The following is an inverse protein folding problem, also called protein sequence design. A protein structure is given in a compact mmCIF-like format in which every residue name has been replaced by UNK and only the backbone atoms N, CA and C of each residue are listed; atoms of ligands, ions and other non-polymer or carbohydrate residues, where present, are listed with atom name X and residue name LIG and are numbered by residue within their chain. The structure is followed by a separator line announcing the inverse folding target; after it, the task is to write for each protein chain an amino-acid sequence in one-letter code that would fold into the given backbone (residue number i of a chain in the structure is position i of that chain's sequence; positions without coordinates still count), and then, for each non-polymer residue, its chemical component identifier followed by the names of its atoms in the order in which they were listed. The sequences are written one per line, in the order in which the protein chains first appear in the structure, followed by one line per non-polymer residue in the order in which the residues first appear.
data_IF_313851088704
#
_entry.id   IF_313851088704
#
_cell.length_a   1.000
_cell.length_b   1.000
_cell.length_c   1.000
_cell.angle_alpha   90.00
_cell.angle_beta   90.00
_cell.angle_gamma   90.00
#
_symmetry.space_group_name_H-M   'P 1'
#
loop_
_entity.id
_entity.type
_entity.pdbx_description
1 polymer ?
#
# COMPACT_ATOMS: atom_id res chain seq x y z
N UNK A 1 1.00 -12.87 -12.10
CA UNK A 1 1.86 -12.67 -11.65
C UNK A 1 1.60 -11.51 -11.11
N UNK A 2 1.32 -11.36 -9.25
CA UNK A 2 0.86 -10.90 -7.80
C UNK A 2 2.21 -10.10 -7.90
N UNK A 3 2.58 -8.54 -7.91
CA UNK A 3 3.71 -8.33 -6.82
C UNK A 3 3.28 -8.33 -5.75
N UNK A 4 4.61 -7.82 -5.11
CA UNK A 4 4.32 -8.08 -3.79
C UNK A 4 3.37 -7.06 -2.94
N UNK A 5 3.53 -5.56 -3.71
CA UNK A 5 2.90 -4.72 -3.29
C UNK A 5 1.01 -4.57 -3.84
N UNK A 6 0.78 -5.72 -4.60
CA UNK A 6 -0.60 -5.60 -5.04
C UNK A 6 -1.24 -6.71 -3.95
N UNK A 7 -3.01 -6.23 -3.61
CA UNK A 7 -3.55 -6.91 -3.11
C UNK A 7 -4.73 -7.27 -3.74
N UNK A 8 -4.91 -8.24 -4.76
CA UNK A 8 -6.08 -8.66 -5.47
C UNK A 8 -6.93 -9.79 -4.44
N UNK A 9 -8.22 -9.62 -4.12
CA UNK A 9 -8.45 -10.00 -3.02
C UNK A 9 -10.05 -10.30 -3.89
N UNK A 10 -10.72 -11.73 -3.88
CA UNK A 10 -12.05 -11.66 -4.61
C UNK A 10 -12.57 -12.04 -3.48
N UNK A 11 -14.41 -11.73 -3.92
CA UNK A 11 -15.24 -11.87 -2.78
C UNK A 11 -15.01 -13.60 -2.18
N UNK A 12 -15.01 -14.03 -3.69
CA UNK A 12 -14.62 -15.97 -3.87
C UNK A 12 -13.34 -16.41 -2.67
N UNK A 13 -12.29 -15.77 -2.96
CA UNK A 13 -11.28 -15.76 -2.25
C UNK A 13 -11.39 -15.87 -0.84
N UNK A 14 -11.95 -14.52 -0.58
CA UNK A 14 -12.75 -14.53 0.70
C UNK A 14 -13.54 -15.31 0.88
N UNK A 15 -14.64 -15.57 0.94
CA UNK A 15 -15.59 -16.48 0.85
C UNK A 15 -15.04 -18.31 0.92
N UNK A 16 -13.72 -18.59 0.22
CA UNK A 16 -13.12 -20.18 0.45
C UNK A 16 -13.05 -20.37 1.27
N UNK A 17 -11.83 -18.88 2.16
CA UNK A 17 -10.61 -18.63 2.77
C UNK A 17 -11.94 -18.84 4.19
N UNK A 18 -12.72 -18.14 3.98
CA UNK A 18 -13.57 -18.39 5.75
C UNK A 18 -14.25 -19.49 5.55
N UNK A 19 -14.47 -20.10 4.73
CA UNK A 19 -15.12 -21.66 5.12
C UNK A 19 -14.60 -22.33 5.72
N UNK A 20 -13.22 -22.46 5.13
CA UNK A 20 -11.97 -23.42 5.65
C UNK A 20 -11.58 -23.14 7.15
N UNK A 21 -11.90 -22.12 7.76
CA UNK A 21 -11.11 -21.67 9.06
C UNK A 21 -12.02 -22.53 9.86
N UNK A 22 -11.41 -23.44 11.10
CA UNK A 22 -11.51 -23.82 11.90
C UNK A 22 -12.12 -23.18 12.98
N UNK A 23 -11.69 -21.68 13.17
CA UNK A 23 -11.98 -21.04 14.30
C UNK A 23 -12.42 -19.68 13.47
N UNK A 24 -13.19 -18.98 13.89
CA UNK A 24 -14.22 -17.98 13.49
C UNK A 24 -12.94 -17.09 13.49
N UNK A 25 -12.59 -16.30 12.79
CA UNK A 25 -11.59 -14.88 12.65
C UNK A 25 -11.95 -13.93 13.64
N UNK A 26 -11.33 -13.19 14.35
CA UNK A 26 -11.67 -11.80 14.95
C UNK A 26 -12.51 -11.16 14.18
N UNK A 27 -11.80 -10.47 13.18
CA UNK A 27 -11.90 -9.72 11.51
C UNK A 27 -11.35 -9.57 10.63
N UNK A 28 -11.72 -9.68 9.23
CA UNK A 28 -11.01 -9.70 7.88
C UNK A 28 -10.32 -8.31 7.79
N UNK A 29 -9.14 -8.36 8.35
CA UNK A 29 -8.33 -6.96 7.91
C UNK A 29 -7.76 -6.71 6.70
N UNK A 30 -8.16 -6.09 5.56
CA UNK A 30 -7.45 -5.82 4.31
C UNK A 30 -6.72 -4.25 3.88
N UNK A 31 -5.76 -4.21 2.89
CA UNK A 31 -5.28 -3.09 2.73
C UNK A 31 -5.78 -2.75 1.82
N UNK A 32 -6.56 -1.23 1.44
CA UNK A 32 -7.38 -0.86 -0.32
C UNK A 32 -7.12 0.64 0.25
N UNK A 33 -6.66 1.79 -0.95
CA UNK A 33 -6.18 0.86 -1.61
C UNK A 33 -4.89 0.54 -1.60
N UNK A 34 -4.12 -0.42 -2.32
CA UNK A 34 -3.05 -1.35 -2.86
C UNK A 34 -1.96 -0.04 -2.74
N UNK A 35 -0.70 -0.23 -2.86
CA UNK A 35 0.78 0.83 -2.82
C UNK A 35 0.51 0.95 -4.15
N UNK A 36 0.28 -0.05 -4.93
CA UNK A 36 -0.20 0.20 -6.55
C UNK A 36 -1.02 0.86 -7.11
N UNK A 37 -1.95 1.04 -6.10
CA UNK A 37 -3.08 1.54 -6.28
C UNK A 37 -4.28 0.86 -7.00
N UNK A 38 -4.23 -0.53 -7.00
CA UNK A 38 -5.27 -1.17 -7.00
C UNK A 38 -6.47 -1.13 -5.55
N UNK A 39 -7.59 -0.96 -6.50
CA UNK A 39 -8.73 -1.43 -5.14
C UNK A 39 -9.45 -2.23 -5.23
N UNK A 40 -9.99 -2.91 -3.61
CA UNK A 40 -10.46 -3.96 -3.71
C UNK A 40 -12.02 -3.59 -3.66
N UNK A 41 -13.20 -4.60 -4.12
CA UNK A 41 -14.13 -4.71 -3.81
C UNK A 41 -14.78 -4.28 -2.59
N UNK A 42 -14.90 -3.76 -2.01
CA UNK A 42 -15.18 -3.75 -0.09
C UNK A 42 -16.55 -3.77 -0.17
N UNK A 43 -17.52 -3.84 -0.76
CA UNK A 43 -18.61 -3.89 -0.79
C UNK A 43 -19.07 -5.17 -1.04
N UNK A 44 -18.58 -6.42 -1.80
CA UNK A 44 -18.77 -7.60 -2.26
C UNK A 44 -18.13 -8.35 -1.09
N UNK A 45 -16.62 -7.39 -0.48
CA UNK A 45 -16.36 -8.21 0.74
C UNK A 45 -16.78 -8.48 2.21
N UNK A 46 -17.26 -6.98 2.42
CA UNK A 46 -18.20 -6.61 3.26
C UNK A 46 -19.25 -7.27 3.48
N UNK A 47 -20.01 -7.67 2.42
CA UNK A 47 -21.41 -8.78 2.19
C UNK A 47 -20.97 -9.79 2.85
N UNK A 48 -19.93 -10.43 2.79
CA UNK A 48 -19.13 -11.65 2.70
C UNK A 48 -18.39 -12.26 3.99
N UNK A 49 -17.61 -11.32 4.46
CA UNK A 49 -17.52 -11.17 5.81
C UNK A 49 -18.67 -10.91 7.24
N UNK A 50 -19.57 -10.47 6.92
CA UNK A 50 -20.53 -10.13 7.22
C UNK A 50 -21.99 -11.27 7.25
N UNK A 51 -21.43 -12.09 6.43
CA UNK A 51 -22.62 -13.30 6.19
C UNK A 51 -22.04 -14.62 7.00
N UNK A 52 -20.83 -14.54 7.30
CA UNK A 52 -20.13 -15.33 9.01
C UNK A 52 -20.06 -14.27 9.62
N UNK A 53 -20.49 -13.42 10.27
CA UNK A 53 -20.46 -12.46 11.61
C UNK A 53 -19.31 -12.19 11.73
N UNK A 54 -18.40 -11.77 10.68
CA UNK A 54 -17.05 -11.40 10.77
C UNK A 54 -16.87 -10.08 10.39
N UNK A 55 -16.64 -9.19 11.01
CA UNK A 55 -16.33 -7.41 10.23
C UNK A 55 -15.54 -7.36 9.57
N UNK A 56 -15.43 -6.38 8.93
CA UNK A 56 -14.70 -5.82 7.66
C UNK A 56 -13.82 -4.78 8.32
N UNK A 57 -12.55 -4.85 8.65
CA UNK A 57 -11.47 -3.73 8.60
C UNK A 57 -11.05 -3.37 7.34
N UNK A 58 -11.05 -2.29 7.28
CA UNK A 58 -10.11 -1.47 6.16
C UNK A 58 -8.85 -0.87 6.68
N UNK A 59 -7.71 -0.88 5.75
CA UNK A 59 -6.62 -0.02 6.14
C UNK A 59 -6.64 0.46 5.04
N UNK A 60 -7.26 1.93 5.05
CA UNK A 60 -7.18 2.86 3.89
C UNK A 60 -6.28 4.30 4.07
N UNK A 61 -5.28 3.76 4.73
CA UNK A 61 -4.04 5.10 4.47
C UNK A 61 -3.82 5.89 3.72
N UNK A 62 -4.02 5.36 2.43
CA UNK A 62 -3.25 5.96 1.21
C UNK A 62 -4.72 6.36 0.01
N UNK A 63 -6.17 6.04 1.06
CA UNK A 63 -7.55 6.66 0.22
C UNK A 63 -8.16 7.42 1.17
N UNK A 64 -7.42 8.22 2.19
CA UNK A 64 -8.33 9.21 2.94
C UNK A 64 -8.77 10.45 1.88
N UNK A 65 -8.80 11.03 0.68
CA UNK A 65 -9.19 11.90 -0.26
C UNK A 65 -10.39 10.78 -0.90
N UNK A 66 -10.63 9.84 -0.71
CA UNK A 66 -11.90 8.99 -1.41
C UNK A 66 -13.01 9.76 -0.90
N UNK A 67 -13.20 9.55 0.59
CA UNK A 67 -14.60 10.21 1.18
C UNK A 67 -14.77 11.40 -0.28
N UNK A 68 -13.91 12.18 -0.58
CA UNK A 68 -14.35 13.70 -1.11
C UNK A 68 -15.04 13.85 -2.69
N UNK A 69 -14.60 12.19 -3.26
CA UNK A 69 -14.87 12.06 -4.43
C UNK A 69 -16.35 11.99 -4.75
N UNK A 70 -16.65 12.52 -6.00
CA UNK A 70 -18.31 12.11 -6.03
C UNK A 70 -19.02 11.14 -6.26
N UNK A 71 -18.08 9.98 -6.25
CA UNK A 71 -19.12 8.48 -6.37
C UNK A 71 -18.50 7.86 -5.25
N UNK A 72 -18.90 7.48 -4.63
CA UNK A 72 -18.90 6.55 -3.00
C UNK A 72 -17.80 5.21 -2.84
N UNK A 73 -16.30 5.82 -2.68
CA UNK A 73 -15.20 4.94 -3.22
C UNK A 73 -14.78 4.60 -1.20
N UNK A 74 -14.71 5.35 -0.47
CA UNK A 74 -14.54 5.47 0.92
C UNK A 74 -15.17 4.10 1.10
N UNK A 75 -14.39 2.84 1.88
CA UNK A 75 -14.31 2.17 2.83
C UNK A 75 -15.69 2.21 3.94
N UNK A 76 -15.79 3.20 4.36
CA UNK A 76 -16.88 4.01 5.20
C UNK A 76 -17.97 3.83 4.56
N UNK A 77 -18.01 4.17 3.36
CA UNK A 77 -19.40 3.76 2.59
C UNK A 77 -19.60 3.00 1.52
N UNK A 78 -18.46 1.88 1.81
CA UNK A 78 -18.86 0.57 1.61
C UNK A 78 -19.34 -0.56 2.04
N UNK A 79 -19.29 -0.56 3.58
CA UNK A 79 -20.07 -0.98 4.25
C UNK A 79 -18.32 -2.22 5.58
N UNK A 80 -17.47 -1.01 5.29
CA UNK A 80 -16.75 -1.38 6.09
C UNK A 80 -16.97 -1.14 7.83
N UNK A 81 -16.91 -2.02 8.36
CA UNK A 81 -17.11 -1.70 10.09
C UNK A 81 -16.23 -0.40 10.89
N UNK A 82 -14.77 -0.87 10.46
CA UNK A 82 -13.65 -0.28 10.55
C UNK A 82 -12.72 0.21 9.49
N UNK A 83 -12.20 1.61 9.28
CA UNK A 83 -10.90 2.39 8.86
C UNK A 83 -10.18 2.81 9.42
N UNK A 84 -9.02 3.15 8.84
CA UNK A 84 -7.66 4.04 9.41
C UNK A 84 -7.39 4.56 8.23
N UNK A 85 -7.31 6.18 8.04
CA UNK A 85 -7.19 6.99 7.27
C UNK A 85 -5.82 7.23 8.09
N UNK A 86 -4.59 7.12 6.93
CA UNK A 86 -3.50 8.38 7.08
C UNK A 86 -3.57 9.84 6.48
N UNK A 87 -4.37 10.57 7.04
CA UNK A 87 -4.70 12.06 6.61
C UNK A 87 -3.58 12.56 6.35
N UNK A 88 -2.51 12.23 7.04
CA UNK A 88 -1.14 12.73 6.55
C UNK A 88 -0.65 12.85 5.20
N UNK A 89 -1.07 11.52 4.66
CA UNK A 89 -0.32 11.48 3.82
C UNK A 89 -1.16 11.76 2.05
N UNK A 90 -2.52 11.92 2.39
CA UNK A 90 -3.55 12.59 1.28
C UNK A 90 -4.50 13.54 1.47
N UNK A 91 -4.15 13.89 2.57
CA UNK A 91 -4.60 15.50 3.41
C UNK A 91 -3.91 16.40 3.87
N UNK A 92 -4.30 17.90 4.11
CA UNK A 92 -3.01 18.79 4.15
C UNK A 92 -2.78 18.57 6.06
N UNK A 93 -2.01 17.79 6.53
CA UNK A 93 -2.12 17.25 7.55
C UNK A 93 -0.48 16.76 7.92
N UNK A 94 -0.14 17.46 9.10
CA UNK A 94 1.22 17.38 9.42
C UNK A 94 1.53 15.65 9.74
N UNK A 95 2.81 15.52 9.71
CA UNK A 95 3.25 13.96 9.36
C UNK A 95 2.80 13.43 11.01
N UNK A 96 2.63 12.21 10.90
CA UNK A 96 1.46 11.55 12.12
C UNK A 96 0.32 11.72 12.63
N UNK A 97 -0.31 12.54 11.62
CA UNK A 97 -1.80 12.73 11.82
C UNK A 97 -2.05 11.61 10.86
N UNK A 98 -3.51 11.08 11.71
CA UNK A 98 -4.56 10.14 10.74
C UNK A 98 -6.28 9.87 11.78
N UNK A 99 -6.97 9.90 10.85
CA UNK A 99 -8.02 9.07 11.33
C UNK A 99 -8.51 7.60 11.66
N UNK A 100 -9.19 7.19 12.82
CA UNK A 100 -9.83 5.79 12.89
C UNK A 100 -11.40 5.95 12.75
N UNK A 101 -11.94 5.56 11.78
CA UNK A 101 -13.49 5.88 11.75
C UNK A 101 -14.04 4.48 11.74
N UNK A 102 -15.50 4.43 12.53
CA UNK A 102 -15.99 3.15 12.99
C UNK A 102 -17.66 3.75 12.47
N UNK A 103 -17.97 2.07 11.74
CA UNK A 103 -19.46 2.79 11.10
C UNK A 103 -20.56 2.86 12.39
N UNK A 104 -21.80 3.36 12.08
CA UNK A 104 -22.60 3.25 12.20
C UNK A 104 -23.26 2.28 12.57
N UNK A 105 -22.87 1.39 11.39
CA UNK A 105 -24.01 -0.01 11.04
C UNK A 105 -22.40 -1.40 11.67
N UNK A 106 -21.27 -1.13 11.98
CA UNK A 106 -20.52 -2.00 12.76
C UNK A 106 -21.79 -3.27 13.18
N UNK A 107 -21.18 -4.55 12.51
CA UNK A 107 -21.68 -5.72 13.50
C UNK A 107 -21.23 -6.04 14.54
N UNK A 108 -19.85 -5.19 14.97
CA UNK A 108 -19.91 -5.31 16.73
C UNK A 108 -19.77 -4.36 17.52
N UNK A 109 -19.92 -3.54 18.46
CA UNK A 109 -19.76 -2.45 19.25
C UNK A 109 -18.37 -2.26 19.35
N UNK A 110 -17.85 -1.71 18.32
CA UNK A 110 -15.87 -1.30 18.76
C UNK A 110 -16.37 -0.08 19.36
N UNK A 111 -16.85 0.85 18.69
CA UNK A 111 -17.06 1.90 18.53
C UNK A 111 -16.90 2.72 20.47
N UNK A 112 -17.44 1.86 21.16
CA UNK A 112 -17.84 2.48 22.36
C UNK A 112 -16.50 2.09 23.18
N UNK A 113 -15.67 0.82 22.65
CA UNK A 113 -13.92 0.92 23.51
C UNK A 113 -13.51 1.45 23.10
N UNK A 114 -12.98 1.93 22.01
CA UNK A 114 -12.15 2.77 21.17
C UNK A 114 -11.18 3.74 21.53
N UNK A 115 -11.85 4.60 22.84
CA UNK A 115 -10.79 5.24 23.70
C UNK A 115 -9.89 4.41 24.97
N UNK A 116 -10.59 3.70 25.23
CA UNK A 116 -9.82 2.43 26.09
C UNK A 116 -8.89 1.59 25.21
N UNK A 117 -9.26 1.17 24.03
CA UNK A 117 -8.08 0.98 23.30
C UNK A 117 -6.73 1.52 22.88
N UNK A 118 -7.15 2.51 22.78
CA UNK A 118 -6.49 4.00 21.69
C UNK A 118 -5.47 4.25 23.13
N UNK A 119 -5.57 3.99 24.51
CA UNK A 119 -4.67 3.89 25.66
C UNK A 119 -3.70 3.42 25.65
N UNK A 120 -3.86 1.93 24.77
CA UNK A 120 -2.52 0.95 25.02
C UNK A 120 -1.43 1.58 24.07
N UNK A 121 -1.92 2.58 23.18
CA UNK A 121 -0.66 2.43 21.74
C UNK A 121 -0.50 4.33 22.17
N UNK A 122 -1.62 5.27 22.83
CA UNK A 122 -1.72 6.36 22.50
C UNK A 122 -0.53 6.95 23.98
N UNK A 123 0.28 8.26 23.51
CA UNK A 123 0.85 9.30 24.45
C UNK A 123 0.06 9.46 25.73
N UNK A 124 0.14 10.14 26.69
CA UNK A 124 -0.93 10.78 27.71
C UNK A 124 -0.42 12.75 27.07
N UNK A 125 0.81 12.43 26.26
CA UNK A 125 1.20 13.77 25.89
C UNK A 125 1.05 13.83 24.18
N UNK A 126 0.02 14.12 23.94
CA UNK A 126 0.22 13.89 22.25
C UNK A 126 0.52 15.00 22.35
N UNK A 127 0.82 15.13 20.50
CA UNK A 127 1.02 16.60 19.66
C UNK A 127 0.00 17.27 19.24
N UNK A 128 -0.12 18.36 20.47
CA UNK A 128 -1.39 19.33 19.79
C UNK A 128 -0.71 19.97 18.66
N UNK A 129 0.20 19.47 18.04
CA UNK A 129 0.72 20.38 16.52
C UNK A 129 -0.33 19.70 15.88
N UNK A 130 0.09 18.04 15.81
CA UNK A 130 -0.81 17.35 14.99
C UNK A 130 -2.53 17.71 15.11
N UNK A 131 -2.88 17.28 16.52
CA UNK A 131 -4.07 17.73 16.28
C UNK A 131 -4.71 18.81 15.87
N UNK A 132 -4.18 19.80 15.84
CA UNK A 132 -4.07 21.44 15.74
C UNK A 132 -4.20 20.97 13.94
N UNK A 133 -3.19 19.99 13.39
CA UNK A 133 -3.56 20.42 11.69
C UNK A 133 -4.59 19.66 11.26
N UNK A 134 -5.17 18.33 12.21
CA UNK A 134 -6.46 17.81 11.99
C UNK A 134 -7.42 18.56 12.06
N UNK A 135 -7.15 19.24 12.79
CA UNK A 135 -8.92 20.09 12.84
C UNK A 135 -8.85 21.18 11.62
N UNK A 136 -7.51 21.93 11.58
CA UNK A 136 -7.51 23.13 10.35
C UNK A 136 -7.60 22.76 8.90
N UNK A 137 -7.45 20.88 9.05
CA UNK A 137 -7.80 20.31 6.94
C UNK A 137 -9.04 19.96 7.59
N UNK A 138 -10.61 19.82 8.74
CA UNK A 138 -11.46 19.71 8.17
C UNK A 138 -11.81 20.99 7.86
N UNK A 139 -11.73 22.12 8.23
CA UNK A 139 -11.99 23.31 7.46
C UNK A 139 -11.71 23.59 5.67
N UNK A 140 -10.79 23.32 5.68
CA UNK A 140 -9.85 23.25 4.45
C UNK A 140 -10.50 22.33 3.64
N UNK A 141 -11.00 21.10 4.48
CA UNK A 141 -11.93 20.12 3.07
C UNK A 141 -13.38 20.51 2.76
N UNK A 142 -13.80 21.36 3.90
CA UNK A 142 -14.91 22.10 3.91
C UNK A 142 -15.37 23.01 2.60
N UNK A 143 -14.35 23.78 2.59
CA UNK A 143 -14.39 24.97 1.36
C UNK A 143 -13.57 24.76 -0.15
N UNK A 144 -14.82 23.96 -0.25
CA UNK A 144 -14.62 23.91 -2.22
C UNK A 144 -13.60 22.82 -2.42
N UNK A 145 -12.80 21.76 -1.95
CA UNK A 145 -12.05 20.97 -1.60
C UNK A 145 -12.62 20.11 -2.76
N UNK A 146 -13.73 19.32 -2.73
CA UNK A 146 -14.13 18.35 -3.68
C UNK A 146 -14.15 18.92 -5.47
N UNK A 147 -14.40 20.11 -5.62
CA UNK A 147 -14.64 20.50 -6.91
C UNK A 147 -12.88 20.69 -7.19
N UNK A 148 -12.01 21.25 -6.42
CA UNK A 148 -10.70 21.42 -6.64
C UNK A 148 -10.07 19.92 -6.85
N UNK A 149 -10.58 18.83 -6.10
CA UNK A 149 -10.21 17.29 -6.49
C UNK A 149 -10.95 16.59 -7.80
N UNK A 150 -12.01 17.17 -7.88
CA UNK A 150 -12.77 17.01 -9.33
C UNK A 150 -12.07 16.91 -10.18
N UNK A 151 -11.45 18.17 -10.47
CA UNK A 151 -10.75 18.98 -11.60
C UNK A 151 -9.01 18.45 -11.57
N UNK A 152 -8.69 18.01 -10.67
CA UNK A 152 -7.46 17.12 -10.42
C UNK A 152 -7.13 16.18 -11.22
N UNK A 153 -8.33 14.82 -10.78
CA UNK A 153 -8.55 13.77 -11.43
C UNK A 153 -8.63 13.66 -12.48
N UNK A 154 -9.66 15.28 -13.48
CA UNK A 154 -9.65 15.16 -14.95
C UNK A 154 -8.18 15.37 -15.32
N UNK A 155 -7.18 16.47 -14.73
CA UNK A 155 -5.63 16.53 -15.18
C UNK A 155 -4.77 15.18 -14.80
N UNK A 156 -5.04 14.65 -14.09
CA UNK A 156 -4.22 13.39 -13.69
C UNK A 156 -4.71 12.48 -14.94
N UNK A 157 -5.66 12.05 -14.94
CA UNK A 157 -6.56 11.42 -16.22
C UNK A 157 -5.94 11.93 -17.51
N UNK A 158 -5.45 13.32 -17.90
CA UNK A 158 -5.02 13.70 -18.95
C UNK A 158 -3.55 12.91 -18.82
N UNK A 159 -2.71 13.13 -17.82
CA UNK A 159 -1.62 12.81 -17.25
C UNK A 159 -1.25 11.56 -18.13
N UNK A 160 -2.34 10.75 -17.20
CA UNK A 160 -2.33 8.56 -17.78
C UNK A 160 -2.64 8.73 -18.79
N UNK A 161 -3.36 9.11 -19.82
CA UNK A 161 -3.52 8.93 -21.34
C UNK A 161 -2.24 9.36 -22.21
N UNK A 162 -1.43 10.22 -21.66
CA UNK A 162 -0.58 11.12 -22.65
C UNK A 162 0.52 9.94 -22.51
N UNK A 163 0.68 9.42 -20.69
CA UNK A 163 1.98 8.51 -20.51
C UNK A 163 1.29 6.99 -21.29
N UNK A 164 0.10 6.49 -21.68
CA UNK A 164 -0.43 5.73 -22.37
C UNK A 164 0.27 5.86 -23.74
N UNK A 165 -0.06 7.06 -24.49
CA UNK A 165 -0.16 7.26 -26.11
C UNK A 165 1.58 7.29 -25.84
N UNK A 166 2.54 7.25 -25.35
CA UNK A 166 3.86 7.34 -25.22
C UNK A 166 4.50 6.11 -25.26
N UNK A 167 3.06 4.97 -24.93
CA UNK A 167 3.76 3.11 -24.49
C UNK A 167 4.29 3.10 -23.50
N UNK A 168 4.15 4.03 -22.62
CA UNK A 168 3.90 3.37 -20.78
C UNK A 168 2.93 2.47 -20.53
N UNK A 169 2.91 1.52 -20.00
CA UNK A 169 1.68 0.80 -19.14
C UNK A 169 1.70 1.48 -17.76
N UNK A 170 0.55 1.61 -17.56
CA UNK A 170 0.05 1.52 -16.17
C UNK A 170 -0.64 0.47 -15.57
N UNK A 171 -0.96 1.13 -14.09
CA UNK A 171 -1.68 -0.01 -13.37
C UNK A 171 -2.15 0.76 -12.69
N UNK A 172 -3.21 0.18 -11.74
CA UNK A 172 -4.20 0.32 -10.54
C UNK A 172 -5.48 1.46 -11.33
N UNK A 173 -6.29 1.73 -10.29
CA UNK A 173 -7.52 2.20 -10.50
C UNK A 173 -7.87 3.84 -10.09
N UNK A 174 -7.07 3.68 -8.74
CA UNK A 174 -7.11 5.01 -8.13
C UNK A 174 -7.11 6.49 -8.97
N UNK A 175 -8.06 7.40 -8.73
CA UNK A 175 -8.05 8.65 -9.58
C UNK A 175 -7.24 9.54 -9.53
N UNK A 176 -6.17 9.83 -7.93
CA UNK A 176 -5.51 10.17 -8.26
C UNK A 176 -3.57 9.95 -8.12
N UNK A 177 -3.70 8.44 -8.24
CA UNK A 177 -2.22 7.99 -8.47
C UNK A 177 -2.04 7.32 -9.61
N UNK A 178 -1.02 7.64 -10.20
CA UNK A 178 -0.35 7.62 -11.66
C UNK A 178 1.06 6.72 -11.31
N UNK A 179 0.55 4.93 -11.45
CA UNK A 179 1.63 3.75 -11.36
C UNK A 179 1.84 3.38 -13.07
N UNK A 180 3.13 3.59 -13.40
CA UNK A 180 3.67 3.11 -14.23
C UNK A 180 4.71 1.69 -14.08
N UNK A 181 3.97 0.72 -14.83
CA UNK A 181 4.81 -0.40 -14.68
C UNK A 181 6.12 -0.01 -15.79
N UNK A 182 7.29 0.10 -15.23
CA UNK A 182 8.54 0.29 -15.93
C UNK A 182 8.87 -1.24 -16.68
N UNK A 183 8.47 -2.40 -16.17
CA UNK A 183 9.48 -3.33 -16.62
C UNK A 183 8.81 -4.03 -18.07
N UNK A 184 7.32 -3.54 -18.41
CA UNK A 184 6.84 -3.56 -19.73
C UNK A 184 7.27 -3.29 -20.54
N UNK A 185 8.54 -1.66 -20.21
CA UNK A 185 9.41 -1.15 -21.13
C UNK A 185 10.70 -0.89 -20.95
N UNK A 186 10.60 -2.39 -20.79
CA UNK A 186 12.43 -2.64 -20.36
C UNK A 186 13.36 -1.82 -19.41
N UNK A 187 12.42 -1.06 -18.59
CA UNK A 187 13.09 0.04 -18.35
C UNK A 187 13.20 0.05 -16.61
N UNK A 188 14.32 0.65 -15.55
CA UNK A 188 14.34 0.18 -14.45
C UNK A 188 13.68 1.44 -13.92
N UNK A 189 12.79 1.32 -12.73
CA UNK A 189 12.02 1.98 -12.20
C UNK A 189 12.49 3.03 -11.15
N UNK A 190 13.71 2.96 -10.85
CA UNK A 190 14.73 3.49 -10.30
C UNK A 190 15.47 4.57 -11.39
N UNK A 191 15.99 3.77 -12.88
CA UNK A 191 16.29 5.31 -13.75
C UNK A 191 14.79 6.15 -13.95
N UNK A 192 14.16 5.55 -14.13
CA UNK A 192 13.15 6.88 -14.36
C UNK A 192 12.70 7.40 -13.10
N UNK A 193 12.70 7.28 -11.76
CA UNK A 193 12.61 8.00 -10.58
C UNK A 193 13.97 8.67 -10.62
N UNK A 194 15.27 8.06 -10.87
CA UNK A 194 16.33 9.74 -10.76
C UNK A 194 16.09 10.62 -12.54
N UNK A 195 15.18 10.73 -13.19
CA UNK A 195 15.14 10.98 -14.23
C UNK A 195 13.55 11.89 -13.92
N UNK A 196 12.98 11.83 -12.97
CA UNK A 196 11.75 12.59 -12.74
C UNK A 196 12.33 13.59 -11.78
N UNK A 197 13.19 12.78 -11.05
CA UNK A 197 14.33 14.08 -9.96
C UNK A 197 14.65 15.54 -10.82
N UNK A 198 15.68 15.09 -11.89
CA UNK A 198 16.33 15.83 -12.81
C UNK A 198 15.37 16.65 -13.17
N UNK A 199 14.17 16.69 -13.82
CA UNK A 199 12.96 17.22 -13.89
C UNK A 199 11.87 17.96 -13.07
N UNK A 200 12.56 18.33 -11.62
CA UNK A 200 11.22 18.77 -10.67
C UNK A 200 10.52 18.01 -10.33
N UNK A 201 10.75 16.70 -10.56
CA UNK A 201 9.68 15.82 -9.91
C UNK A 201 9.46 14.85 -8.94
N UNK A 202 9.18 14.26 -7.88
CA UNK A 202 9.67 13.66 -7.22
C UNK A 202 8.38 11.97 -7.23
N UNK A 203 8.73 10.91 -7.02
CA UNK A 203 8.07 9.45 -6.95
C UNK A 203 7.48 9.88 -5.56
N UNK A 204 6.38 8.87 -5.53
CA UNK A 204 6.20 8.54 -3.82
C UNK A 204 7.19 6.99 -3.73
N UNK A 205 7.03 6.44 -4.47
CA UNK A 205 7.74 5.13 -4.54
C UNK A 205 8.57 4.93 -5.79
N UNK A 206 9.33 4.01 -5.99
CA UNK A 206 10.04 3.28 -6.84
C UNK A 206 10.22 1.93 -6.37
N UNK A 207 10.30 0.93 -7.40
CA UNK A 207 11.37 -0.26 -7.27
C UNK A 207 11.94 -0.60 -8.22
N UNK A 208 12.34 -1.57 -8.58
CA UNK A 208 13.17 -2.19 -10.52
C UNK A 208 11.78 -2.01 -11.19
N UNK A 209 10.25 -2.50 -11.18
CA UNK A 209 9.75 -2.73 -11.85
C UNK A 209 8.34 -1.61 -12.32
N UNK A 210 8.46 -0.53 -10.81
CA UNK A 210 6.98 0.42 -10.60
C UNK A 210 7.62 1.50 -10.10
N UNK A 211 6.63 2.78 -11.21
CA UNK A 211 7.36 4.09 -10.10
C UNK A 211 5.52 4.57 -9.94
N UNK A 212 5.50 5.26 -8.72
CA UNK A 212 4.28 5.36 -7.95
C UNK A 212 4.59 7.03 -8.02
N UNK A 213 3.41 7.79 -8.90
CA UNK A 213 3.48 9.19 -7.92
C UNK A 213 1.93 9.35 -7.57
N UNK A 214 1.77 10.33 -6.55
CA UNK A 214 0.76 10.62 -5.57
C UNK A 214 0.52 12.05 -6.08
N UNK A 215 -0.71 12.29 -6.87
CA UNK A 215 -1.65 13.64 -7.04
C UNK A 215 -2.23 14.32 -6.06
N UNK A 216 -2.31 15.79 -5.44
CA UNK A 216 -3.40 15.90 -5.05
C UNK A 216 -3.71 17.34 -5.35
N UNK A 217 -4.61 18.35 -4.87
CA UNK A 217 -5.11 19.18 -5.72
C UNK A 217 -4.34 20.50 -5.34
N UNK A 218 -3.16 20.73 -4.86
CA UNK A 218 -2.73 21.56 -4.58
C UNK A 218 -0.77 21.01 -4.97
N UNK A 219 -1.20 20.33 -6.68
CA UNK A 219 -0.39 20.15 -7.93
C UNK A 219 -0.40 21.02 -8.60
N UNK A 220 0.78 21.68 -9.08
CA UNK A 220 0.37 22.92 -10.10
C UNK A 220 0.16 22.18 -11.29
N UNK A 221 -0.20 22.97 -12.05
CA UNK A 221 -0.05 22.36 -13.95
C UNK A 221 1.30 22.13 -14.21
N UNK A 222 2.17 22.78 -13.65
CA UNK A 222 3.78 22.96 -14.05
C UNK A 222 4.22 21.43 -13.60
N UNK A 223 3.68 21.13 -11.84
CA UNK A 223 4.12 19.83 -11.80
C UNK A 223 3.99 18.78 -12.58
N UNK A 224 2.63 19.03 -12.88
CA UNK A 224 2.15 17.95 -14.37
C UNK A 224 2.50 17.57 -15.31
N UNK A 225 3.04 18.91 -15.46
CA UNK A 225 3.96 18.95 -16.54
C UNK A 225 5.51 18.53 -16.25
N UNK A 226 5.96 19.01 -15.29
CA UNK A 226 7.20 18.36 -15.24
C UNK A 226 7.48 16.85 -15.22
N UNK A 227 6.27 15.59 -14.89
CA UNK A 227 5.71 14.47 -14.95
C UNK A 227 6.00 14.36 -16.24
N UNK A 228 5.31 14.97 -17.30
CA UNK A 228 5.34 14.63 -18.98
C UNK A 228 6.64 15.03 -19.41
N UNK A 229 7.38 15.87 -18.92
CA UNK A 229 8.29 16.36 -19.67
C UNK A 229 9.77 15.12 -19.27
N UNK A 230 9.51 14.49 -17.83
CA UNK A 230 10.55 13.56 -17.68
C UNK A 230 9.90 12.54 -18.34
N UNK A 231 8.96 12.03 -18.60
CA UNK A 231 9.06 10.33 -19.64
C UNK A 231 9.11 10.85 -20.79
N UNK A 232 8.89 12.00 -21.14
CA UNK A 232 9.70 12.04 -22.55
C UNK A 232 11.26 12.34 -22.72
N UNK A 233 11.85 12.60 -21.75
CA UNK A 233 13.31 13.23 -21.23
C UNK A 233 14.51 11.89 -21.60
N UNK A 234 13.49 10.76 -20.50
CA UNK A 234 13.94 9.47 -20.73
C UNK A 234 14.12 8.95 -21.79
N UNK A 235 13.41 9.23 -22.61
CA UNK A 235 12.87 8.34 -23.70
C UNK A 235 14.36 8.98 -24.92
N UNK A 236 14.26 9.85 -24.99
CA UNK A 236 15.49 11.04 -25.49
C UNK A 236 17.26 10.21 -25.13
N UNK A 237 16.99 10.00 -23.71
CA UNK A 237 18.35 10.12 -23.21
C UNK A 237 18.75 8.15 -23.86
N UNK A 238 17.73 7.44 -22.78
CA UNK A 238 17.93 6.01 -23.52
C UNK A 238 17.61 5.37 -24.43
N UNK A 239 17.86 5.70 -25.64
CA UNK A 239 16.79 5.30 -26.79
C UNK A 239 17.37 3.64 -26.63
N UNK A 240 16.33 2.82 -26.99
CA UNK A 240 16.25 1.42 -26.74
C UNK A 240 17.51 0.28 -25.83
N UNK A 241 18.22 1.45 -25.30
CA UNK A 241 19.17 0.65 -24.35
C UNK A 241 19.17 0.73 -22.94
N UNK A 242 17.82 0.75 -22.50
CA UNK A 242 17.75 -0.43 -21.57
C UNK A 242 17.55 -1.34 -21.14
N UNK A 243 18.33 -2.63 -20.91
CA UNK A 243 17.62 -3.84 -20.77
C UNK A 243 17.92 -3.89 -19.35
N UNK A 244 17.12 -3.53 -18.69
CA UNK A 244 16.67 -4.17 -17.05
C UNK A 244 16.21 -6.03 -17.10
N UNK A 245 17.14 -6.91 -16.90
CA UNK A 245 17.06 -8.19 -17.34
C UNK A 245 15.69 -8.59 -16.95
N UNK A 246 14.67 -9.08 -17.88
CA UNK A 246 13.52 -9.36 -17.85
C UNK A 246 14.00 -10.96 -16.69
N UNK A 247 14.09 -10.81 -15.54
CA UNK A 247 14.02 -11.71 -14.95
C UNK A 247 12.19 -11.53 -14.00
N UNK A 248 11.10 -12.81 -14.15
CA UNK A 248 9.90 -12.58 -14.08
C UNK A 248 9.93 -12.68 -12.36
N UNK A 249 9.21 -11.60 -11.74
CA UNK A 249 8.56 -11.71 -10.80
C UNK A 249 8.87 -13.39 -10.07
N UNK A 250 9.72 -13.74 -9.18
CA UNK A 250 9.47 -15.05 -8.27
C UNK A 250 8.30 -15.35 -7.97
N UNK A 251 7.79 -16.35 -7.75
CA UNK A 251 6.10 -17.08 -7.52
C UNK A 251 6.11 -17.33 -6.24
N UNK A 252 5.33 -16.32 -5.05
CA UNK A 252 5.64 -16.12 -3.96
C UNK A 252 4.86 -17.58 -3.03
N UNK A 253 5.11 -18.14 -2.51
CA UNK A 253 4.50 -19.10 -1.91
C UNK A 253 4.54 -19.23 -0.48
N UNK A 254 3.14 -19.19 -0.10
CA UNK A 254 2.70 -18.54 1.24
C UNK A 254 3.78 -19.61 2.42
N UNK A 255 4.44 -18.95 3.46
CA UNK A 255 5.31 -19.85 4.27
C UNK A 255 4.82 -20.92 5.23
N UNK A 256 4.99 -21.74 5.45
CA UNK A 256 4.59 -22.17 6.62
C UNK A 256 5.12 -21.54 8.03
N UNK A 257 3.86 -21.78 9.34
CA UNK A 257 3.94 -20.50 10.43
C UNK A 257 3.94 -22.15 11.40
N UNK A 258 5.81 -21.81 11.65
CA UNK A 258 6.11 -23.02 12.92
C UNK A 258 6.18 -22.12 14.08
N UNK A 259 6.09 -21.50 14.12
CA UNK A 259 5.80 -20.52 15.47
C UNK A 259 4.92 -18.96 16.10
N UNK A 260 4.11 -18.61 16.95
CA UNK A 260 3.63 -17.39 16.77
C UNK A 260 4.68 -16.10 16.56
N UNK A 261 4.27 -15.14 16.41
CA UNK A 261 5.26 -13.90 16.06
C UNK A 261 5.76 -13.65 17.68
N UNK A 262 4.89 -13.84 18.40
CA UNK A 262 5.47 -13.23 19.87
C UNK A 262 6.54 -14.31 19.96
N UNK A 263 6.57 -15.86 20.08
CA UNK A 263 7.04 -16.90 20.38
C UNK A 263 8.62 -16.53 19.51
N UNK A 264 8.73 -15.97 18.26
CA UNK A 264 9.45 -15.87 17.17
C UNK A 264 10.54 -14.85 17.83
N UNK A 265 9.77 -14.05 18.21
CA UNK A 265 10.23 -12.23 18.37
C UNK A 265 11.73 -12.82 19.98
N UNK A 266 10.80 -13.24 20.74
CA UNK A 266 11.30 -13.84 22.00
C UNK A 266 12.55 -14.43 22.29
N UNK A 267 12.40 -15.33 21.08
CA UNK A 267 13.99 -16.25 20.94
C UNK A 267 15.30 -16.13 20.70
N UNK A 268 16.31 -16.43 21.05
CA UNK A 268 17.65 -16.22 20.91
C UNK A 268 18.17 -15.94 19.35
N UNK A 269 18.53 -15.97 18.31
CA UNK A 269 18.21 -15.68 17.00
C UNK A 269 19.76 -14.80 16.38
N UNK A 270 20.38 -15.30 15.22
CA UNK A 270 21.59 -14.89 14.64
C UNK A 270 21.08 -14.29 13.72
N UNK A 271 22.19 -13.77 12.55
CA UNK A 271 21.96 -12.88 11.34
C UNK A 271 22.72 -14.13 9.85
N UNK A 272 22.31 -14.67 9.13
CA UNK A 272 22.82 -15.67 8.80
C UNK A 272 22.73 -14.97 7.06
N UNK A 273 23.43 -15.20 5.94
CA UNK A 273 23.40 -14.80 4.50
C UNK A 273 21.66 -15.51 4.03
N UNK A 274 21.40 -15.04 3.53
CA UNK A 274 20.17 -15.05 2.69
C UNK A 274 20.09 -16.77 1.59
N UNK A 275 20.68 -17.01 0.94
CA UNK A 275 21.26 -17.99 0.91
C UNK A 275 21.17 -19.17 1.84
N UNK A 276 21.59 -19.20 3.06
CA UNK A 276 21.71 -20.20 3.58
C UNK A 276 20.55 -20.39 4.85
N UNK A 277 19.08 -19.42 4.06
CA UNK A 277 18.10 -19.28 5.51
C UNK A 277 17.13 -20.34 4.80
N UNK A 278 17.23 -21.10 4.07
CA UNK A 278 15.68 -22.05 3.40
C UNK A 278 15.96 -22.94 4.98
N UNK A 279 14.75 -23.50 5.18
CA UNK A 279 13.78 -24.68 6.35
C UNK A 279 14.72 -23.58 7.62
N UNK A 280 14.96 -22.71 7.58
CA UNK A 280 15.44 -21.69 9.25
C UNK A 280 13.97 -21.20 9.56
N UNK A 281 13.81 -20.50 10.83
CA UNK A 281 12.99 -19.91 11.57
C UNK A 281 13.23 -18.71 11.29
N UNK A 282 12.16 -17.86 11.13
CA UNK A 282 12.31 -16.22 10.68
C UNK A 282 12.14 -15.68 12.00
N UNK A 283 13.04 -15.45 12.79
CA UNK A 283 13.10 -14.32 13.55
C UNK A 283 12.39 -12.95 14.06
N UNK A 284 13.00 -12.20 12.65
CA UNK A 284 12.42 -10.73 12.26
C UNK A 284 11.50 -11.05 11.33
N UNK A 285 10.61 -10.20 10.95
CA UNK A 285 9.94 -10.31 9.50
C UNK A 285 11.31 -9.49 8.21
N UNK A 286 11.50 -10.25 7.28
CA UNK A 286 12.50 -10.06 6.25
C UNK A 286 11.53 -9.17 5.25
N UNK A 287 11.94 -8.16 5.77
CA UNK A 287 11.26 -6.72 4.31
C UNK A 287 12.42 -6.45 3.86
N UNK A 288 11.79 -6.37 2.42
CA UNK A 288 12.63 -5.80 1.01
C UNK A 288 12.10 -4.31 1.08
N UNK A 289 13.72 -3.79 1.15
CA UNK A 289 13.32 -2.14 1.20
C UNK A 289 14.09 -1.59 -0.34
N UNK A 290 13.21 -0.69 -1.02
CA UNK A 290 11.43 -1.26 -0.69
C UNK A 290 11.19 -2.73 -1.25
N UNK A 291 9.91 -2.71 -1.52
CA UNK A 291 8.66 -1.80 -0.91
C UNK A 291 8.02 -2.10 0.23
N UNK A 292 9.14 -2.47 1.38
CA UNK A 292 8.90 -2.53 2.86
C UNK A 292 7.02 -3.62 2.77
N UNK A 293 7.13 -4.86 2.47
CA UNK A 293 6.48 -5.85 2.14
C UNK A 293 7.07 -6.91 2.85
N UNK A 294 6.66 -7.50 3.55
CA UNK A 294 7.42 -8.67 4.52
C UNK A 294 7.64 -9.81 3.72
N UNK A 295 8.61 -10.44 3.04
CA UNK A 295 8.53 -11.71 2.04
C UNK A 295 8.06 -12.97 3.33
N UNK A 296 8.62 -12.88 4.36
CA UNK A 296 8.40 -14.03 5.39
C UNK A 296 8.24 -12.63 6.77
N UNK A 297 7.14 -13.68 7.65
CA UNK A 297 7.47 -12.72 9.10
C UNK A 297 7.79 -13.64 10.35
N UNK A 298 8.07 -12.79 11.40
CA UNK A 298 8.64 -14.02 12.17
C UNK A 298 7.62 -15.05 12.86
N UNK A 299 8.69 -16.32 13.20
CA UNK A 299 7.49 -17.39 13.12
C UNK A 299 7.83 -18.36 12.02
N UNK A 300 7.84 -17.71 10.76
CA UNK A 300 7.23 -18.53 9.45
C UNK A 300 8.87 -19.42 8.89
N UNK A 301 8.78 -20.28 8.48
CA UNK A 301 9.70 -21.46 7.51
C UNK A 301 10.06 -20.83 6.50
N UNK A 302 11.60 -20.06 6.07
CA UNK A 302 11.65 -19.69 4.78
C UNK A 302 11.68 -20.73 4.00
N UNK A 303 11.23 -20.61 2.82
CA UNK A 303 11.15 -21.53 1.85
C UNK A 303 12.04 -20.60 0.99
N UNK A 304 12.15 -21.65 -0.31
CA UNK A 304 12.92 -21.30 -1.75
C UNK A 304 12.41 -20.12 -1.92
N UNK A 305 10.90 -19.62 -2.21
CA UNK A 305 10.69 -18.69 -2.94
C UNK A 305 10.57 -17.61 -2.36
N UNK A 306 10.71 -17.92 -1.00
CA UNK A 306 10.59 -16.39 -0.13
C UNK A 306 12.41 -16.12 -0.66
N UNK A 307 13.22 -16.84 -0.25
CA UNK A 307 14.71 -16.68 -0.62
C UNK A 307 15.10 -16.22 -1.92
N UNK A 308 14.34 -16.36 -3.25
CA UNK A 308 14.13 -16.03 -4.66
C UNK A 308 13.83 -14.50 -4.53
N UNK A 309 13.04 -14.40 -3.81
CA UNK A 309 12.06 -12.94 -3.87
C UNK A 309 13.07 -11.37 -3.19
N UNK A 310 13.44 -12.27 -1.48
CA UNK A 310 14.24 -11.80 -1.20
C UNK A 310 15.55 -11.42 -1.86
N UNK A 311 16.53 -12.34 -2.41
CA UNK A 311 17.60 -11.64 -3.13
C UNK A 311 17.18 -11.20 -4.66
N UNK A 312 15.65 -11.42 -4.94
CA UNK A 312 15.34 -10.29 -6.31
C UNK A 312 15.22 -8.85 -6.08
N UNK A 313 15.14 -8.77 -4.53
CA UNK A 313 14.95 -7.34 -4.02
C UNK A 313 16.30 -6.54 -2.79
N UNK A 314 17.12 -7.62 -3.17
CA UNK A 314 18.66 -7.17 -2.72
C UNK A 314 18.86 -7.17 -1.34
N UNK A 315 17.82 -8.30 -0.59
CA UNK A 315 17.80 -8.66 1.06
C UNK A 315 19.20 -9.43 0.86
N UNK A 316 20.37 -9.06 1.39
CA UNK A 316 21.29 -10.13 1.43
C UNK A 316 21.76 -10.63 2.86
N UNK A 317 21.09 -10.46 4.14
CA UNK A 317 20.63 -10.63 5.41
C UNK A 317 19.32 -11.31 5.72
N UNK A 318 19.23 -12.22 6.80
CA UNK A 318 18.60 -12.15 7.61
C UNK A 318 18.51 -12.71 8.89
N UNK A 319 17.62 -12.58 9.75
CA UNK A 319 17.77 -12.80 11.24
C UNK A 319 16.73 -14.26 10.92
N UNK A 320 17.09 -15.37 11.81
CA UNK A 320 16.83 -16.68 12.02
C UNK A 320 16.53 -16.65 13.56
N UNK A 321 15.74 -18.08 13.98
CA UNK A 321 15.71 -18.50 15.62
C UNK A 321 17.32 -19.77 15.27
N UNK A 322 17.97 -19.13 16.83
CA UNK A 322 19.01 -20.18 16.93
C UNK A 322 17.77 -21.22 17.91
N UNK A 323 18.84 -22.22 17.64
CA UNK A 323 17.78 -23.73 18.42
C UNK A 323 18.33 -23.57 19.99
#
# INVERSE_FOLDING_TARGET
NLSLCSCKISAEDLKETLSKQKVKPAAVYISSPDYLGNTADIAALSQIAHSYGVPLLCDNAHGAYLHFLREKCHPMELGADICCDSAHKTLPVLTGGGYLHFSKNEIKDFSSDAKTAMAVFGSTSPSYLILQSLDLANRYLENGYRERLFDSVKKVRDVKNFLEENGYRLCGDEPLKITVNTSSSGKSGFELAENLRKNNAECEFCDRDFVVMMVTPENSDGDLEAVKRAFVSHDKTNGNKSVAPKTALPVFALPEKRLSVRQAVFCSSESIPVENSVGRVAASPAVACPPAIPVVISGEIINESTVEIMKYYGTEYVRVVTE
#
